data_IF_876129141868
#
_entry.id   IF_876129141868
#
_cell.length_a   1.000
_cell.length_b   1.000
_cell.length_c   1.000
_cell.angle_alpha   90.00
_cell.angle_beta   90.00
_cell.angle_gamma   90.00
#
_symmetry.space_group_name_H-M   'P 1'
#
loop_
_entity.id
_entity.type
_entity.pdbx_description
1 polymer ?
#
# COMPACT_ATOMS: atom_id res chain seq x y z
N UNK A 1 -23.79 3.12 -32.47
CA UNK A 1 -23.00 2.60 -31.32
C UNK A 1 -23.38 1.07 -30.70
N UNK A 2 -22.57 0.16 -30.31
CA UNK A 2 -22.79 -1.52 -30.02
C UNK A 2 -23.15 -1.01 -28.65
N UNK A 3 -24.00 -1.52 -27.91
CA UNK A 3 -23.74 -1.04 -26.21
C UNK A 3 -23.13 -2.41 -25.46
N UNK A 4 -22.17 -2.00 -24.44
CA UNK A 4 -21.81 -3.26 -23.86
C UNK A 4 -22.43 -4.16 -23.49
N UNK A 5 -22.27 -5.67 -23.92
CA UNK A 5 -22.89 -6.16 -23.27
C UNK A 5 -22.47 -6.20 -21.42
N UNK A 6 -23.32 -6.83 -21.08
CA UNK A 6 -23.32 -6.85 -19.01
C UNK A 6 -21.42 -7.52 -18.60
N UNK A 7 -20.59 -8.34 -19.68
CA UNK A 7 -19.85 -8.78 -19.55
C UNK A 7 -18.59 -7.50 -19.81
N UNK A 8 -19.00 -7.08 -20.27
CA UNK A 8 -17.79 -5.50 -20.66
C UNK A 8 -17.87 -4.38 -20.17
N UNK A 9 -19.51 -4.20 -19.33
CA UNK A 9 -19.67 -3.58 -18.07
C UNK A 9 -18.86 -4.20 -17.24
N UNK A 10 -18.70 -5.38 -16.91
CA UNK A 10 -17.74 -5.69 -15.41
C UNK A 10 -16.35 -5.75 -15.64
N UNK A 11 -15.98 -5.76 -16.75
CA UNK A 11 -14.55 -5.42 -17.26
C UNK A 11 -14.41 -4.43 -17.20
N UNK A 12 -15.30 -3.59 -17.28
CA UNK A 12 -14.81 -1.67 -17.35
C UNK A 12 -14.32 -1.29 -15.67
N UNK A 13 -15.22 -1.97 -15.28
CA UNK A 13 -14.99 -1.92 -13.05
C UNK A 13 -13.63 -2.48 -12.96
N UNK A 14 -13.20 -3.74 -13.52
CA UNK A 14 -12.16 -4.22 -13.04
C UNK A 14 -10.95 -3.53 -13.81
N UNK A 15 -10.74 -3.16 -14.95
CA UNK A 15 -9.90 -1.89 -15.90
C UNK A 15 -9.69 -0.56 -14.92
N UNK A 16 -10.98 -0.01 -14.37
CA UNK A 16 -10.91 1.36 -13.91
C UNK A 16 -10.50 0.98 -12.26
N UNK A 17 -11.12 -0.25 -11.64
CA UNK A 17 -10.37 -0.62 -9.86
C UNK A 17 -8.40 -0.86 -10.24
N UNK A 18 -8.45 -1.66 -10.99
CA UNK A 18 -6.72 -1.62 -12.04
C UNK A 18 -6.25 -0.10 -12.28
N UNK A 19 -6.53 0.79 -12.48
CA UNK A 19 -5.85 1.79 -12.73
C UNK A 19 -6.16 2.83 -11.49
N UNK A 20 -6.72 2.49 -10.62
CA UNK A 20 -6.65 3.53 -9.39
C UNK A 20 -6.18 2.93 -8.53
N UNK A 21 -5.68 1.16 -8.55
CA UNK A 21 -4.68 0.47 -7.59
C UNK A 21 -3.14 0.69 -8.09
N UNK A 22 -2.94 1.21 -9.89
CA UNK A 22 -1.82 2.01 -10.11
C UNK A 22 -1.15 3.14 -9.72
N UNK A 23 -2.14 3.77 -9.80
CA UNK A 23 -2.37 5.54 -8.81
C UNK A 23 -1.66 5.21 -7.82
N UNK A 24 -2.69 4.31 -6.97
CA UNK A 24 -2.19 3.97 -5.48
C UNK A 24 -0.81 3.73 -4.87
N UNK A 25 -0.44 2.87 -5.62
CA UNK A 25 1.26 2.62 -5.46
C UNK A 25 1.80 3.22 -6.17
N UNK A 26 1.43 4.26 -7.27
CA UNK A 26 2.82 5.29 -7.65
C UNK A 26 2.64 6.29 -6.50
N UNK A 27 1.65 6.56 -5.49
CA UNK A 27 1.19 7.59 -5.25
C UNK A 27 2.46 7.47 -3.71
N UNK A 28 2.15 6.17 -3.58
CA UNK A 28 2.96 5.41 -1.62
C UNK A 28 4.23 5.33 -1.65
N UNK A 29 4.63 4.52 -3.18
CA UNK A 29 6.00 5.08 -3.48
C UNK A 29 6.56 6.15 -3.86
N UNK A 30 5.80 7.19 -4.38
CA UNK A 30 6.65 8.05 -4.33
C UNK A 30 7.15 8.94 -2.68
N UNK A 31 5.86 9.04 -2.30
CA UNK A 31 6.44 9.30 -0.66
C UNK A 31 7.57 8.86 0.02
N UNK A 32 8.16 7.88 -0.86
CA UNK A 32 9.14 6.80 -0.21
C UNK A 32 10.23 7.10 -1.17
N UNK A 33 10.48 7.99 -2.07
CA UNK A 33 11.57 7.62 -3.02
C UNK A 33 12.60 9.45 -2.55
N UNK A 34 12.09 10.17 -1.92
CA UNK A 34 12.75 11.09 -1.42
C UNK A 34 14.14 11.01 -0.57
N UNK A 35 14.28 9.68 -0.37
CA UNK A 35 15.36 9.26 0.50
C UNK A 35 16.48 9.35 -0.20
N UNK A 36 16.53 8.71 -1.17
CA UNK A 36 18.04 8.72 -1.94
C UNK A 36 18.00 9.53 -2.91
N UNK A 37 18.80 10.73 -2.25
CA UNK A 37 19.82 12.08 -2.98
C UNK A 37 20.48 11.76 -1.93
N UNK A 38 21.80 10.78 -2.90
CA UNK A 38 22.96 10.80 -2.02
C UNK A 38 23.52 12.47 -1.70
N UNK A 39 24.50 12.31 -0.61
CA UNK A 39 25.32 13.62 -0.74
C UNK A 39 26.31 13.43 -1.69
N UNK A 40 26.12 14.80 -2.41
CA UNK A 40 27.56 14.59 -3.41
C UNK A 40 28.37 15.21 -2.35
N UNK A 41 29.39 14.17 -1.99
CA UNK A 41 31.00 14.21 -1.50
C UNK A 41 31.80 14.46 -2.78
N UNK A 42 32.06 16.33 -3.02
CA UNK A 42 33.08 16.54 -4.35
C UNK A 42 34.12 15.93 -3.39
N UNK A 43 35.18 15.45 -4.63
CA UNK A 43 36.55 14.99 -3.77
C UNK A 43 37.41 16.56 -4.11
N UNK A 44 37.57 17.29 -2.68
CA UNK A 44 38.32 17.62 -2.58
C UNK A 44 40.01 17.40 -1.99
N UNK A 45 40.89 17.77 -3.12
CA UNK A 45 41.72 16.85 -3.12
C UNK A 45 42.92 17.93 -1.71
N UNK A 46 43.92 17.11 -1.14
CA UNK A 46 44.67 17.45 -0.24
C UNK A 46 45.12 16.66 0.93
N UNK A 47 46.08 15.87 0.99
CA UNK A 47 47.19 14.91 1.64
C UNK A 47 47.39 14.94 3.22
N UNK A 48 47.69 14.35 3.98
CA UNK A 48 48.41 14.20 5.09
C UNK A 48 47.69 13.22 6.53
N UNK A 49 48.25 12.42 6.19
CA UNK A 49 48.16 11.34 7.39
C UNK A 49 49.23 11.79 8.61
N UNK A 50 48.98 11.73 9.91
CA UNK A 50 49.65 11.26 10.56
C UNK A 50 48.82 10.17 11.54
N UNK A 51 49.27 9.14 12.33
CA UNK A 51 48.90 8.17 12.97
C UNK A 51 48.95 9.02 14.34
N UNK A 52 48.53 9.04 15.76
CA UNK A 52 49.48 8.83 17.10
C UNK A 52 48.50 7.89 17.79
N UNK A 53 48.89 6.83 18.17
CA UNK A 53 48.37 5.85 19.45
C UNK A 53 48.64 7.12 20.47
N UNK A 54 47.74 6.59 21.78
CA UNK A 54 47.62 7.12 23.23
C UNK A 54 46.74 6.64 24.53
N UNK A 55 46.75 5.42 24.83
CA UNK A 55 46.64 5.01 26.25
C UNK A 55 46.72 6.31 26.79
N UNK A 56 45.52 5.60 27.97
CA UNK A 56 46.40 6.23 29.45
C UNK A 56 45.17 6.27 30.10
N UNK A 57 44.73 5.49 31.06
CA UNK A 57 44.43 4.94 32.40
C UNK A 57 43.96 6.34 33.68
N UNK A 58 42.76 6.57 34.06
CA UNK A 58 42.43 7.27 35.46
C UNK A 58 40.93 7.01 35.94
N UNK A 59 41.15 5.99 36.95
CA UNK A 59 40.66 5.99 37.78
C UNK A 59 39.75 7.61 38.50
N UNK A 60 38.25 8.16 39.08
CA UNK A 60 38.18 9.39 39.49
C UNK A 60 37.02 9.19 40.15
N UNK A 61 37.24 8.50 41.32
CA UNK A 61 35.48 9.01 42.37
C UNK A 61 35.08 9.91 42.28
N UNK A 62 34.47 10.64 42.80
CA UNK A 62 33.58 11.62 44.17
C UNK A 62 32.13 11.49 43.97
N UNK A 63 31.83 12.03 45.24
CA UNK A 63 30.25 11.76 46.03
C UNK A 63 29.68 13.42 46.03
N UNK A 64 28.40 13.24 46.64
CA UNK A 64 27.72 14.54 46.68
C UNK A 64 26.31 14.61 46.48
N UNK A 65 25.31 13.91 47.01
CA UNK A 65 24.61 14.65 48.19
C UNK A 65 23.55 15.67 48.14
N UNK A 66 22.55 15.17 48.00
CA UNK A 66 21.33 15.87 48.55
C UNK A 66 20.86 17.09 48.20
N UNK A 67 19.37 17.25 47.42
CA UNK A 67 18.09 17.76 48.34
C UNK A 67 16.90 17.75 47.40
N UNK A 68 16.17 17.02 47.29
CA UNK A 68 14.57 17.63 47.59
C UNK A 68 14.40 19.04 47.56
N UNK A 69 12.86 19.61 46.84
CA UNK A 69 12.13 20.15 46.88
C UNK A 69 10.86 20.02 46.43
N UNK A 70 9.65 19.76 47.31
CA UNK A 70 8.51 19.79 46.65
C UNK A 70 7.76 20.70 47.17
N UNK A 71 6.88 21.04 45.43
CA UNK A 71 6.13 21.88 45.37
C UNK A 71 4.66 21.65 46.40
N UNK A 72 3.92 22.45 47.19
CA UNK A 72 3.01 23.28 46.74
C UNK A 72 1.92 24.25 46.44
N UNK A 73 1.51 24.31 45.44
CA UNK A 73 0.15 24.98 45.23
C UNK A 73 -0.13 26.61 45.90
N UNK A 74 -0.67 27.28 45.00
CA UNK A 74 -1.89 28.22 45.27
C UNK A 74 -1.50 29.30 44.11
N UNK A 75 -2.63 28.67 43.47
CA UNK A 75 -4.00 30.04 42.73
C UNK A 75 -3.99 31.06 43.75
N UNK A 76 -4.63 32.10 43.22
CA UNK A 76 -5.45 32.41 41.79
C UNK A 76 -5.37 33.44 40.77
N UNK A 77 -5.58 33.37 39.42
CA UNK A 77 -6.03 34.32 38.47
C UNK A 77 -7.05 35.54 38.86
N UNK A 78 -6.76 37.20 37.67
CA UNK A 78 -7.22 36.79 36.88
C UNK A 78 -7.14 37.97 35.69
N UNK A 79 -7.48 37.32 34.37
CA UNK A 79 -7.54 38.53 32.94
C UNK A 79 -6.78 39.40 32.12
N UNK A 80 -6.22 38.65 31.60
CA UNK A 80 -5.46 39.79 30.10
C UNK A 80 -5.57 39.32 28.98
N UNK A 81 -6.16 39.50 28.00
CA UNK A 81 -6.72 39.54 26.63
C UNK A 81 -5.07 39.38 25.62
N UNK A 82 -4.95 38.31 24.93
CA UNK A 82 -4.20 37.78 24.02
C UNK A 82 -4.10 36.73 22.96
N UNK A 83 -5.51 37.35 21.90
CA UNK A 83 -5.30 36.65 20.64
C UNK A 83 -4.21 35.80 20.26
N UNK A 84 -4.43 34.44 20.67
CA UNK A 84 -3.68 33.42 19.98
C UNK A 84 -3.50 33.26 19.11
N UNK A 85 -2.56 33.73 17.91
CA UNK A 85 -2.53 33.49 16.46
C UNK A 85 -2.45 31.84 16.41
N UNK A 86 -3.16 31.06 16.01
CA UNK A 86 -3.13 29.55 15.77
C UNK A 86 -1.65 29.27 14.93
N UNK A 87 -0.68 29.22 15.70
CA UNK A 87 0.64 29.07 15.07
C UNK A 87 0.38 27.50 14.02
N UNK A 88 0.03 27.48 13.19
CA UNK A 88 0.13 26.60 12.03
C UNK A 88 1.79 26.12 12.56
N UNK A 89 2.19 25.00 13.59
CA UNK A 89 3.23 24.71 13.84
C UNK A 89 2.89 23.53 12.04
N UNK A 90 3.30 23.76 11.22
CA UNK A 90 3.99 22.79 10.22
C UNK A 90 4.97 21.96 10.71
N UNK A 91 4.58 21.17 11.66
CA UNK A 91 5.20 19.98 11.99
C UNK A 91 6.31 19.30 11.09
N UNK A 92 6.57 19.81 10.33
CA UNK A 92 8.07 19.28 9.65
C UNK A 92 7.31 18.14 9.05
N UNK A 93 7.05 17.91 7.78
CA UNK A 93 6.99 16.78 7.00
C UNK A 93 8.30 16.13 6.85
N UNK A 94 8.88 15.42 8.07
CA UNK A 94 10.05 14.86 8.45
C UNK A 94 9.56 13.25 7.13
N UNK A 95 10.85 12.75 6.35
CA UNK A 95 10.90 11.72 6.08
C UNK A 95 10.91 10.77 6.54
N UNK A 96 9.80 10.17 7.13
CA UNK A 96 9.78 9.05 8.14
C UNK A 96 10.11 7.25 7.30
N UNK A 97 11.18 6.53 7.54
CA UNK A 97 10.86 5.68 7.44
C UNK A 97 9.55 4.25 7.61
N UNK A 98 9.34 3.57 6.92
CA UNK A 98 7.98 3.24 6.48
C UNK A 98 8.12 2.53 7.75
N UNK A 99 6.95 2.40 8.40
CA UNK A 99 6.98 1.07 9.20
C UNK A 99 6.73 -0.38 8.82
N UNK A 100 7.31 -1.13 9.35
CA UNK A 100 7.10 -2.84 9.25
C UNK A 100 5.55 -2.98 8.23
N UNK A 101 4.35 -2.68 9.11
CA UNK A 101 3.16 -2.59 8.81
C UNK A 101 2.59 -1.82 7.54
N UNK A 102 3.10 -0.56 7.06
CA UNK A 102 3.18 0.16 5.51
C UNK A 102 3.94 -0.64 4.69
N UNK A 103 5.24 -1.66 5.21
CA UNK A 103 5.77 -2.17 4.04
C UNK A 103 5.11 -3.17 3.59
N UNK A 104 4.79 -3.94 4.46
CA UNK A 104 3.33 -4.95 4.32
C UNK A 104 2.23 -4.79 3.46
N UNK A 105 1.53 -3.88 4.06
CA UNK A 105 0.27 -3.00 3.33
C UNK A 105 0.65 -2.85 1.72
N UNK A 106 1.96 -2.30 1.63
CA UNK A 106 2.33 -2.17 0.02
C UNK A 106 2.89 -3.01 -0.39
N UNK A 107 3.43 -4.13 0.25
CA UNK A 107 3.34 -5.11 -0.01
C UNK A 107 1.98 -6.12 -1.19
N UNK A 108 1.50 -6.34 -0.27
CA UNK A 108 0.23 -6.82 -0.16
C UNK A 108 -0.65 -5.73 -1.11
N UNK A 109 -0.98 -4.60 -1.76
CA UNK A 109 -1.07 -3.74 -2.29
C UNK A 109 -0.27 -4.17 -4.02
N UNK A 110 0.94 -4.64 -3.61
CA UNK A 110 1.20 -4.88 -5.01
C UNK A 110 0.77 -5.86 -5.40
N UNK A 111 0.47 -7.02 -4.75
CA UNK A 111 0.10 -8.21 -5.11
C UNK A 111 -1.41 -8.36 -5.68
N UNK A 112 -2.31 -7.33 -4.94
CA UNK A 112 -3.48 -7.01 -5.18
C UNK A 112 -3.39 -6.47 -6.91
N UNK A 113 -2.59 -5.53 -7.24
CA UNK A 113 -2.54 -4.96 -8.34
C UNK A 113 -2.06 -5.75 -9.55
N UNK A 114 -0.80 -6.52 -9.33
CA UNK A 114 -0.75 -7.48 -10.01
C UNK A 114 -1.20 -8.52 -10.32
N UNK A 115 -1.93 -9.07 -9.68
CA UNK A 115 -3.02 -10.36 -9.66
C UNK A 115 -4.33 -9.70 -10.44
N UNK A 116 -4.83 -8.60 -10.31
CA UNK A 116 -5.53 -7.84 -10.83
C UNK A 116 -5.53 -7.82 -12.61
N UNK A 117 -4.08 -7.40 -12.83
CA UNK A 117 -3.96 -7.45 -14.13
C UNK A 117 -3.74 -8.80 -14.52
N UNK A 118 -3.08 -9.56 -14.03
CA UNK A 118 -3.46 -10.75 -14.33
C UNK A 118 -4.57 -11.19 -14.90
N UNK A 119 -5.07 -11.28 -13.87
CA UNK A 119 -6.87 -11.28 -13.66
C UNK A 119 -7.62 -10.71 -15.30
N UNK A 120 -7.48 -9.48 -15.67
CA UNK A 120 -7.65 -9.18 -16.62
C UNK A 120 -7.06 -9.12 -17.74
N UNK A 121 -5.27 -9.87 -18.42
CA UNK A 121 -5.24 -10.47 -19.35
C UNK A 121 -6.19 -12.16 -19.33
N UNK A 122 -6.63 -12.64 -18.59
CA UNK A 122 -6.75 -14.32 -18.56
C UNK A 122 -8.55 -14.12 -19.13
N UNK A 123 -9.29 -12.49 -18.25
CA UNK A 123 -10.81 -12.48 -18.58
C UNK A 123 -10.58 -12.47 -20.11
N UNK A 124 -9.38 -11.43 -20.63
CA UNK A 124 -9.88 -10.76 -21.56
C UNK A 124 -9.38 -12.17 -23.02
N UNK A 125 -8.20 -12.51 -22.75
CA UNK A 125 -7.98 -14.26 -23.18
C UNK A 125 -9.43 -15.23 -23.34
N UNK A 126 -9.58 -15.19 -22.43
CA UNK A 126 -11.18 -16.10 -22.26
C UNK A 126 -12.28 -15.42 -23.17
N UNK A 127 -12.30 -14.18 -23.34
CA UNK A 127 -13.74 -13.35 -23.86
C UNK A 127 -13.22 -13.70 -25.43
N UNK A 128 -11.93 -13.98 -26.24
CA UNK A 128 -11.68 -13.94 -27.76
C UNK A 128 -11.75 -15.25 -27.56
N UNK A 129 -11.56 -16.14 -26.68
CA UNK A 129 -11.48 -18.17 -26.97
C UNK A 129 -12.33 -18.83 -27.10
N UNK A 130 -13.68 -18.22 -25.74
CA UNK A 130 -14.58 -18.90 -25.82
C UNK A 130 -15.59 -18.83 -26.88
N UNK A 131 -16.51 -19.79 -27.14
CA UNK A 131 -17.58 -20.13 -28.15
C UNK A 131 -18.72 -19.23 -27.50
N UNK A 132 -19.53 -18.26 -29.06
CA UNK A 132 -20.56 -17.83 -28.43
C UNK A 132 -21.42 -18.81 -27.62
N UNK A 133 -21.99 -19.14 -27.59
CA UNK A 133 -22.77 -20.40 -27.42
C UNK A 133 -22.61 -20.92 -25.82
N UNK A 134 -21.07 -20.57 -25.49
CA UNK A 134 -21.13 -20.58 -23.69
C UNK A 134 -20.47 -19.50 -23.52
N UNK A 135 -20.64 -18.25 -23.62
CA UNK A 135 -20.59 -17.12 -22.72
C UNK A 135 -20.17 -16.52 -21.35
N UNK A 136 -18.97 -16.30 -21.59
CA UNK A 136 -18.10 -15.91 -19.85
C UNK A 136 -19.07 -15.33 -18.89
N UNK A 137 -19.20 -15.86 -17.39
CA UNK A 137 -20.18 -15.07 -16.61
C UNK A 137 -19.25 -14.31 -15.70
N UNK A 138 -19.22 -13.53 -16.02
CA UNK A 138 -18.42 -12.13 -15.00
C UNK A 138 -19.31 -11.74 -14.13
N UNK A 139 -19.38 -11.78 -12.90
CA UNK A 139 -20.19 -11.04 -12.27
C UNK A 139 -19.68 -9.84 -11.79
N UNK A 140 -20.81 -9.10 -12.58
CA UNK A 140 -20.62 -7.75 -12.32
C UNK A 140 -21.37 -6.82 -10.80
N UNK A 141 -21.55 -7.38 -10.17
CA UNK A 141 -21.95 -7.16 -8.97
C UNK A 141 -20.77 -6.84 -8.18
N UNK A 142 -20.04 -7.98 -8.24
CA UNK A 142 -18.47 -8.52 -7.24
C UNK A 142 -17.45 -7.37 -8.24
N UNK A 143 -17.25 -7.00 -9.68
CA UNK A 143 -16.68 -6.20 -10.04
C UNK A 143 -17.09 -5.00 -10.08
N UNK A 144 -18.07 -4.27 -9.65
CA UNK A 144 -18.51 -2.93 -8.70
C UNK A 144 -17.60 -2.84 -7.53
N UNK A 145 -18.19 -3.98 -6.71
CA UNK A 145 -17.78 -3.97 -5.53
C UNK A 145 -16.18 -3.76 -5.45
N UNK A 146 -15.44 -4.37 -6.11
CA UNK A 146 -13.97 -4.40 -6.07
C UNK A 146 -13.23 -2.63 -6.73
N UNK A 147 -13.98 -2.52 -7.43
CA UNK A 147 -13.67 -1.11 -7.89
C UNK A 147 -14.34 0.02 -6.65
N UNK A 148 -15.57 -0.14 -6.18
CA UNK A 148 -15.29 0.48 -5.28
C UNK A 148 -15.00 0.47 -4.06
N UNK A 149 -14.21 -0.68 -3.30
CA UNK A 149 -13.11 -0.42 -2.67
C UNK A 149 -11.91 0.11 -3.13
N UNK A 150 -11.47 0.05 -4.31
CA UNK A 150 -10.30 0.66 -4.73
C UNK A 150 -10.55 2.13 -4.49
N UNK A 151 -11.71 2.78 -5.07
CA UNK A 151 -12.03 3.62 -4.80
C UNK A 151 -12.13 4.81 -3.53
N UNK A 152 -12.61 3.84 -2.84
CA UNK A 152 -12.45 4.41 -0.74
C UNK A 152 -10.99 4.05 -0.51
N UNK A 153 -9.72 3.57 -0.65
CA UNK A 153 -8.28 3.07 -0.74
C UNK A 153 -8.04 4.63 -1.01
N UNK A 154 -8.36 5.30 -2.17
CA UNK A 154 -8.01 6.31 -2.45
C UNK A 154 -8.17 7.58 -1.61
N UNK A 155 -9.50 7.78 -0.69
CA UNK A 155 -9.90 8.29 0.58
C UNK A 155 -9.04 8.10 1.40
N UNK A 156 -8.20 7.08 2.22
CA UNK A 156 -7.70 6.59 3.50
C UNK A 156 -6.42 7.33 3.62
N UNK A 157 -6.34 8.30 4.63
CA UNK A 157 -5.43 9.07 4.93
C UNK A 157 -4.65 7.90 6.18
N UNK A 158 -5.51 7.62 7.26
CA UNK A 158 -5.29 6.49 8.52
C UNK A 158 -4.44 5.05 7.40
N UNK A 159 -3.27 4.91 7.92
CA UNK A 159 -3.12 3.89 7.37
C UNK A 159 -3.74 1.91 7.80
N UNK A 160 -4.27 2.41 9.08
CA UNK A 160 -5.39 1.30 9.45
C UNK A 160 -5.98 0.82 8.45
N UNK A 161 -6.94 2.02 8.20
CA UNK A 161 -7.95 1.80 7.26
C UNK A 161 -8.06 1.39 6.30
N UNK A 162 -6.35 2.17 5.05
CA UNK A 162 -5.70 2.06 4.26
C UNK A 162 -5.86 0.53 4.15
N UNK A 163 -4.91 -0.28 5.44
CA UNK A 163 -4.38 -1.47 5.27
C UNK A 163 -5.90 -2.81 5.54
N UNK A 164 -7.01 -2.17 6.16
CA UNK A 164 -8.33 -2.57 6.07
C UNK A 164 -8.96 -2.90 4.49
N UNK A 165 -8.75 -1.82 3.90
CA UNK A 165 -9.23 -1.36 2.78
C UNK A 165 -8.83 -2.63 1.75
N UNK A 166 -7.56 -2.98 2.05
CA UNK A 166 -6.67 -3.91 0.94
C UNK A 166 -6.82 -5.00 1.11
N UNK A 167 -6.89 -5.50 2.65
CA UNK A 167 -7.25 -6.72 2.97
C UNK A 167 -8.75 -7.00 2.41
N UNK A 168 -9.84 -6.07 2.17
CA UNK A 168 -11.20 -6.44 1.90
C UNK A 168 -11.01 -6.30 -0.41
N UNK A 169 -10.03 -5.54 -0.70
CA UNK A 169 -9.87 -5.68 -2.07
C UNK A 169 -9.35 -7.25 -2.36
N UNK A 170 -8.52 -7.37 -1.71
CA UNK A 170 -7.77 -9.07 -1.51
C UNK A 170 -8.72 -10.23 -1.57
N UNK A 171 -9.98 -9.75 -0.80
CA UNK A 171 -10.95 -10.45 -0.27
C UNK A 171 -12.01 -10.91 -1.19
N UNK A 172 -12.17 -9.96 -2.24
CA UNK A 172 -13.23 -9.00 -3.39
C UNK A 172 -12.72 -9.94 -4.41
N UNK A 173 -10.96 -10.15 -4.54
CA UNK A 173 -10.53 -10.38 -5.36
C UNK A 173 -10.34 -11.97 -5.73
N UNK A 174 -10.07 -12.44 -4.60
CA UNK A 174 -10.29 -13.75 -4.24
C UNK A 174 -11.60 -14.42 -4.93
N UNK A 175 -13.08 -13.89 -4.18
CA UNK A 175 -14.11 -13.88 -4.41
C UNK A 175 -14.27 -14.16 -6.22
N UNK A 176 -14.10 -13.46 -7.09
CA UNK A 176 -13.94 -13.18 -8.05
C UNK A 176 -13.18 -14.09 -8.95
N UNK A 177 -12.08 -14.55 -8.35
CA UNK A 177 -11.34 -15.58 -9.09
C UNK A 177 -12.06 -16.78 -9.17
N UNK A 178 -12.48 -17.06 -7.62
CA UNK A 178 -12.75 -18.39 -7.42
C UNK A 178 -14.56 -18.55 -8.14
N UNK A 179 -15.10 -17.71 -8.48
CA UNK A 179 -16.79 -17.98 -9.27
C UNK A 179 -15.75 -17.82 -10.60
N UNK A 180 -14.92 -17.70 -10.81
CA UNK A 180 -14.61 -17.73 -12.88
C UNK A 180 -13.84 -19.07 -12.43
N UNK A 181 -13.31 -19.59 -11.50
CA UNK A 181 -12.42 -21.12 -11.83
C UNK A 181 -14.08 -22.32 -11.89
N UNK A 182 -15.17 -21.92 -10.88
CA UNK A 182 -16.30 -22.81 -10.73
C UNK A 182 -17.24 -22.12 -12.30
N UNK A 183 -16.83 -21.34 -12.63
CA UNK A 183 -17.57 -21.27 -14.10
C UNK A 183 -17.11 -21.96 -15.00
N UNK A 184 -15.46 -21.98 -15.05
CA UNK A 184 -14.78 -22.55 -16.13
C UNK A 184 -14.77 -24.35 -15.94
N UNK A 185 -15.45 -24.58 -14.48
CA UNK A 185 -15.26 -26.29 -14.63
C UNK A 185 -16.40 -26.47 -14.88
N UNK A 186 -17.45 -26.15 -15.50
CA UNK A 186 -18.32 -26.11 -16.36
C UNK A 186 -18.45 -26.34 -17.59
N UNK A 187 -16.92 -25.44 -18.46
CA UNK A 187 -16.62 -25.80 -19.64
C UNK A 187 -15.80 -26.65 -20.00
N UNK A 188 -15.95 -27.87 -20.39
CA UNK A 188 -14.61 -28.38 -20.75
C UNK A 188 -14.12 -28.75 -22.00
N UNK A 189 -12.54 -27.53 -22.00
CA UNK A 189 -12.12 -27.38 -23.03
C UNK A 189 -10.82 -27.42 -22.20
N UNK A 190 -10.09 -27.79 -23.34
CA UNK A 190 -8.54 -27.72 -22.63
C UNK A 190 -7.78 -26.43 -22.55
N UNK A 191 -8.57 -25.57 -23.38
CA UNK A 191 -8.15 -23.87 -22.90
C UNK A 191 -9.12 -23.02 -21.28
N UNK A 192 -9.84 -23.65 -20.93
CA UNK A 192 -10.42 -23.75 -19.59
C UNK A 192 -10.07 -24.14 -18.67
N UNK A 193 -8.95 -25.64 -18.94
CA UNK A 193 -7.98 -25.81 -18.22
C UNK A 193 -6.74 -25.15 -17.97
N UNK A 194 -6.30 -24.71 -19.14
CA UNK A 194 -5.20 -23.67 -19.18
C UNK A 194 -5.73 -22.55 -18.51
N UNK A 195 -6.64 -22.02 -18.59
CA UNK A 195 -7.28 -20.48 -17.80
C UNK A 195 -7.15 -20.66 -16.15
N UNK A 196 -7.89 -21.94 -16.21
CA UNK A 196 -8.36 -22.47 -14.94
C UNK A 196 -6.95 -22.29 -14.02
N UNK A 197 -5.73 -23.13 -14.47
CA UNK A 197 -4.66 -23.53 -14.16
C UNK A 197 -3.83 -21.62 -13.58
N UNK A 198 -4.13 -20.71 -14.25
CA UNK A 198 -3.32 -19.46 -14.54
C UNK A 198 -4.88 -19.18 -13.46
N UNK A 199 -5.38 -19.05 -13.18
CA UNK A 199 -6.54 -18.46 -11.97
C UNK A 199 -5.96 -19.24 -10.47
N UNK A 200 -6.02 -20.40 -10.77
CA UNK A 200 -5.38 -20.96 -9.39
C UNK A 200 -4.03 -20.56 -8.68
N UNK A 201 -2.89 -20.07 -9.70
CA UNK A 201 -1.89 -19.16 -9.98
C UNK A 201 -1.79 -18.12 -8.65
N UNK A 202 -3.06 -17.04 -9.84
CA UNK A 202 -3.49 -15.82 -9.27
C UNK A 202 -3.84 -16.22 -7.69
N UNK A 203 -4.63 -17.23 -7.42
CA UNK A 203 -5.25 -16.68 -5.94
C UNK A 203 -3.62 -17.83 -5.30
N UNK A 204 -2.90 -18.36 -5.32
CA UNK A 204 -2.40 -18.64 -4.93
C UNK A 204 -0.88 -17.24 -4.84
N UNK A 205 -0.61 -16.40 -5.42
CA UNK A 205 -0.13 -14.96 -5.41
C UNK A 205 -0.71 -14.23 -4.60
N UNK A 206 -2.54 -14.24 -4.37
CA UNK A 206 -2.86 -13.48 -3.50
C UNK A 206 -2.81 -13.90 -1.31
N UNK A 207 -2.63 -15.53 -1.67
CA UNK A 207 -2.53 -16.21 -0.24
C UNK A 207 -1.12 -15.67 0.25
N UNK A 208 -0.20 -16.27 -0.26
CA UNK A 208 1.07 -16.28 0.16
C UNK A 208 2.02 -15.09 1.23
N UNK A 209 1.61 -15.22 2.21
CA UNK A 209 1.41 -13.85 3.39
C UNK A 209 2.92 -14.16 3.70
#
# INVERSE_FOLDING_TARGET
MQRPGIVGVALNHQVTAFNTLRTLQQNRSSEHCDLIQEPNLQPNTGPGVPYFNGEWTGEGTSTGTTARRLIPDSSPAPAGTSISRRARASASAGNKVPTLAQMVSQNRLSRVTNSTAQLLLVEENMLLHLPPERPLVIQLKDSIEFRNICTHMTLQVEDWKFDKDVSEAQQCLRTIISNLITALSTLNSEFCDTATEDLHSILKNLTEA
#
